data_IF_670221564750
#
_entry.id   IF_670221564750
#
_cell.length_a   1.000
_cell.length_b   1.000
_cell.length_c   1.000
_cell.angle_alpha   90.00
_cell.angle_beta   90.00
_cell.angle_gamma   90.00
#
_symmetry.space_group_name_H-M   'P 1'
#
loop_
_entity.id
_entity.type
_entity.pdbx_description
1 polymer ?
#
# COMPACT_ATOMS: atom_id res chain seq x y z
N UNK A 1 -77.55 57.60 -14.97
CA UNK A 1 -76.38 58.23 -15.68
C UNK A 1 -75.92 56.78 -16.17
N UNK A 2 -76.44 56.35 -17.68
CA UNK A 2 -75.75 54.84 -17.77
C UNK A 2 -74.79 55.46 -18.37
N UNK A 3 -73.68 54.15 -17.99
CA UNK A 3 -72.50 54.44 -19.26
C UNK A 3 -72.83 53.47 -19.90
N UNK A 4 -71.91 54.51 -21.10
CA UNK A 4 -72.13 53.94 -22.78
C UNK A 4 -71.46 52.51 -22.98
N UNK A 5 -72.17 51.46 -23.25
CA UNK A 5 -70.80 50.09 -23.50
C UNK A 5 -70.39 50.69 -24.76
N UNK A 6 -68.82 50.49 -24.51
CA UNK A 6 -68.24 50.89 -25.96
C UNK A 6 -68.17 49.61 -26.32
N UNK A 7 -68.98 49.94 -27.63
CA UNK A 7 -69.23 48.69 -29.16
C UNK A 7 -68.29 49.29 -30.30
N UNK A 8 -66.68 49.20 -30.00
CA UNK A 8 -65.86 49.40 -30.81
C UNK A 8 -64.88 48.48 -30.27
N UNK A 9 -64.25 47.18 -29.46
CA UNK A 9 -62.95 46.69 -30.35
C UNK A 9 -63.11 45.69 -30.96
N UNK A 10 -62.30 45.49 -31.97
CA UNK A 10 -62.20 44.67 -33.27
C UNK A 10 -62.41 42.98 -32.64
N UNK A 11 -63.34 42.49 -33.44
CA UNK A 11 -63.43 40.80 -33.45
C UNK A 11 -62.32 40.18 -32.90
N UNK A 12 -62.43 39.68 -31.33
CA UNK A 12 -61.73 38.80 -31.27
C UNK A 12 -60.99 37.51 -31.82
N UNK A 13 -59.71 37.59 -32.17
CA UNK A 13 -59.57 36.09 -32.87
C UNK A 13 -60.45 34.86 -32.52
N UNK A 14 -60.94 34.27 -33.52
CA UNK A 14 -61.98 32.87 -32.85
C UNK A 14 -61.45 31.95 -32.39
N UNK A 15 -60.09 32.06 -32.30
CA UNK A 15 -59.24 31.37 -31.22
C UNK A 15 -59.21 31.13 -29.72
N UNK A 16 -59.96 32.69 -29.64
CA UNK A 16 -60.07 33.32 -28.10
C UNK A 16 -60.85 32.17 -27.19
N UNK A 17 -62.10 31.94 -28.18
CA UNK A 17 -63.11 31.38 -27.38
C UNK A 17 -62.45 29.36 -27.15
N UNK A 18 -61.32 28.98 -27.64
CA UNK A 18 -60.58 27.61 -27.66
C UNK A 18 -59.84 27.93 -26.52
N UNK A 19 -59.56 29.07 -26.32
CA UNK A 19 -58.60 28.97 -25.01
C UNK A 19 -59.09 28.86 -23.85
N UNK A 20 -58.47 27.73 -22.61
CA UNK A 20 -59.22 28.12 -21.24
C UNK A 20 -59.54 28.88 -20.20
N UNK A 21 -58.72 30.17 -21.07
CA UNK A 21 -58.38 31.50 -20.45
C UNK A 21 -58.46 32.74 -20.61
N UNK A 22 -59.62 33.65 -20.52
CA UNK A 22 -59.92 34.54 -21.02
C UNK A 22 -58.66 36.12 -20.62
N UNK A 23 -57.83 36.37 -20.87
CA UNK A 23 -57.09 36.88 -20.87
C UNK A 23 -57.46 39.27 -20.70
N UNK A 24 -58.44 39.05 -20.97
CA UNK A 24 -59.44 40.32 -21.37
C UNK A 24 -60.35 40.67 -19.82
N UNK A 25 -60.70 39.38 -19.27
CA UNK A 25 -61.84 39.22 -18.63
C UNK A 25 -61.19 38.94 -17.23
N UNK A 26 -60.15 38.36 -17.38
CA UNK A 26 -59.07 37.42 -16.43
C UNK A 26 -60.18 36.63 -15.16
N UNK A 27 -60.09 36.05 -16.11
CA UNK A 27 -61.56 34.34 -15.73
C UNK A 27 -61.31 33.16 -16.77
N UNK A 28 -61.59 32.30 -16.30
CA UNK A 28 -61.36 30.93 -16.58
C UNK A 28 -62.93 30.80 -17.66
N UNK A 29 -63.10 30.64 -18.69
CA UNK A 29 -65.03 30.25 -19.71
C UNK A 29 -65.41 29.50 -19.29
N UNK A 30 -64.61 28.19 -17.96
CA UNK A 30 -65.86 27.08 -17.30
C UNK A 30 -65.36 27.04 -16.04
N UNK A 31 -65.69 27.06 -14.89
CA UNK A 31 -65.98 26.45 -13.41
C UNK A 31 -65.09 27.51 -12.95
N UNK A 32 -64.86 29.08 -13.21
CA UNK A 32 -63.53 29.72 -12.82
C UNK A 32 -63.49 30.25 -10.87
N UNK A 33 -64.45 29.89 -10.32
CA UNK A 33 -64.55 30.23 -8.83
C UNK A 33 -63.84 28.43 -8.58
N UNK A 34 -63.98 27.51 -9.06
CA UNK A 34 -63.12 26.08 -8.27
C UNK A 34 -62.04 26.12 -8.85
N UNK A 35 -61.45 26.07 -10.38
CA UNK A 35 -60.09 26.47 -10.91
C UNK A 35 -59.20 27.28 -9.83
N UNK A 36 -59.94 28.85 -9.62
CA UNK A 36 -59.27 29.94 -8.86
C UNK A 36 -59.22 29.82 -7.08
N UNK A 37 -59.94 28.72 -6.91
CA UNK A 37 -59.69 28.07 -5.70
C UNK A 37 -58.72 27.06 -5.42
N UNK A 38 -58.39 26.29 -6.62
CA UNK A 38 -57.51 25.15 -6.27
C UNK A 38 -56.02 26.10 -6.64
N UNK A 39 -56.34 27.11 -7.73
CA UNK A 39 -54.57 27.78 -7.75
C UNK A 39 -54.27 28.67 -6.72
N UNK A 40 -55.22 28.95 -5.43
CA UNK A 40 -55.00 29.38 -4.22
C UNK A 40 -54.48 28.33 -3.46
N UNK A 41 -55.36 27.42 -3.19
CA UNK A 41 -54.76 26.37 -2.33
C UNK A 41 -53.51 25.66 -2.96
N UNK A 42 -53.23 25.72 -3.85
CA UNK A 42 -52.22 25.51 -4.39
C UNK A 42 -51.09 26.52 -4.00
N UNK A 43 -51.18 27.43 -4.46
CA UNK A 43 -50.15 28.68 -4.08
C UNK A 43 -49.85 28.68 -2.55
N UNK A 44 -50.63 28.67 -1.67
CA UNK A 44 -50.71 28.45 -0.39
C UNK A 44 -50.04 27.33 0.16
N UNK A 45 -50.47 26.10 -0.24
CA UNK A 45 -49.68 25.29 -0.33
C UNK A 45 -47.66 25.18 -0.45
N UNK A 46 -47.45 25.85 -1.83
CA UNK A 46 -46.44 26.03 -2.05
C UNK A 46 -45.60 27.06 -0.83
N UNK A 47 -46.23 28.19 -0.75
CA UNK A 47 -45.90 29.01 0.56
C UNK A 47 -45.49 28.35 1.55
N UNK A 48 -46.28 27.73 1.94
CA UNK A 48 -46.18 27.13 3.34
C UNK A 48 -45.21 25.79 3.22
N UNK A 49 -44.69 25.18 2.05
CA UNK A 49 -43.88 25.01 1.94
C UNK A 49 -42.30 25.32 1.82
N UNK A 50 -42.56 26.92 0.71
CA UNK A 50 -41.27 27.57 1.28
C UNK A 50 -41.18 28.30 2.34
N UNK A 51 -42.30 28.54 3.20
CA UNK A 51 -42.05 28.98 4.52
C UNK A 51 -41.38 27.97 5.50
N UNK A 52 -41.65 26.59 5.62
CA UNK A 52 -41.31 25.61 6.76
C UNK A 52 -39.84 25.27 6.15
N UNK A 53 -39.15 24.97 5.02
CA UNK A 53 -37.64 25.22 4.57
C UNK A 53 -36.65 26.06 5.15
N UNK A 54 -37.36 27.14 5.42
CA UNK A 54 -36.54 28.74 5.86
C UNK A 54 -36.43 28.63 7.27
N UNK A 55 -37.90 28.21 7.81
CA UNK A 55 -38.19 28.55 8.96
C UNK A 55 -37.94 27.00 10.12
N UNK A 56 -37.43 26.03 9.76
CA UNK A 56 -37.26 24.78 10.42
C UNK A 56 -36.40 25.14 11.66
N UNK A 57 -35.56 25.90 11.76
CA UNK A 57 -34.36 26.30 12.87
C UNK A 57 -34.57 27.26 13.47
N UNK A 58 -34.41 27.33 15.30
CA UNK A 58 -34.88 28.30 15.98
C UNK A 58 -33.46 28.49 16.63
N UNK A 59 -32.88 29.81 15.91
CA UNK A 59 -31.89 30.66 16.01
C UNK A 59 -31.13 30.76 17.95
N UNK A 60 -32.33 30.47 18.45
CA UNK A 60 -32.24 31.09 19.91
C UNK A 60 -32.13 30.07 20.81
N UNK A 61 -32.44 29.01 20.88
CA UNK A 61 -32.04 27.51 21.75
C UNK A 61 -30.87 27.08 20.60
N UNK A 62 -30.87 27.16 19.32
CA UNK A 62 -29.80 26.41 17.99
C UNK A 62 -30.07 24.94 17.52
N UNK A 63 -30.84 25.10 17.86
CA UNK A 63 -32.06 23.48 17.67
C UNK A 63 -32.77 23.36 16.70
N UNK A 64 -33.24 22.48 15.98
CA UNK A 64 -34.34 22.74 14.90
C UNK A 64 -35.63 21.94 15.52
N UNK A 65 -36.91 22.63 15.17
CA UNK A 65 -38.00 21.94 16.08
C UNK A 65 -38.32 20.83 15.58
N UNK A 66 -38.06 20.94 14.86
CA UNK A 66 -38.26 18.74 14.63
C UNK A 66 -37.15 17.91 15.26
N UNK A 67 -37.64 17.26 16.33
CA UNK A 67 -36.82 16.57 17.06
C UNK A 67 -36.06 15.12 16.16
N UNK A 68 -36.93 14.69 15.59
CA UNK A 68 -36.23 13.65 14.26
C UNK A 68 -34.97 14.34 13.36
N UNK A 69 -35.27 15.50 12.89
CA UNK A 69 -34.24 15.81 12.34
C UNK A 69 -32.80 16.94 13.09
N UNK A 70 -33.20 17.09 13.99
CA UNK A 70 -32.17 17.13 15.18
C UNK A 70 -31.45 16.01 15.79
N UNK A 71 -32.15 15.00 16.21
CA UNK A 71 -31.23 13.89 15.99
C UNK A 71 -30.35 13.31 15.08
N UNK A 72 -31.04 13.31 13.93
CA UNK A 72 -29.93 13.21 12.81
C UNK A 72 -28.83 13.98 12.38
N UNK A 73 -29.30 15.60 12.67
CA UNK A 73 -28.38 16.22 12.81
C UNK A 73 -27.08 16.17 13.55
N UNK A 74 -27.48 15.57 15.37
CA UNK A 74 -26.41 15.64 15.84
C UNK A 74 -25.53 14.11 15.98
N UNK A 75 -26.41 13.48 15.16
CA UNK A 75 -25.63 11.96 14.92
C UNK A 75 -24.44 12.79 13.41
N UNK A 76 -25.13 13.37 12.56
CA UNK A 76 -23.97 13.88 11.44
C UNK A 76 -22.83 14.84 12.26
N UNK A 77 -22.83 15.71 13.29
CA UNK A 77 -22.15 16.57 13.72
C UNK A 77 -21.01 15.81 15.05
N UNK A 78 -21.48 14.73 15.30
CA UNK A 78 -20.37 13.56 16.45
C UNK A 78 -19.71 12.89 15.19
N UNK A 79 -20.22 12.33 13.85
CA UNK A 79 -19.66 11.73 13.53
C UNK A 79 -18.45 12.60 12.86
N UNK A 80 -18.81 14.25 12.18
CA UNK A 80 -17.84 14.99 11.77
C UNK A 80 -17.25 14.98 13.36
N UNK A 81 -17.02 15.71 14.48
CA UNK A 81 -16.48 16.01 15.22
C UNK A 81 -15.50 14.46 15.40
N UNK A 82 -15.77 13.64 15.24
CA UNK A 82 -14.82 12.47 15.33
C UNK A 82 -13.42 12.31 14.35
N UNK A 83 -13.72 12.82 12.99
CA UNK A 83 -13.49 12.42 11.99
C UNK A 83 -12.37 14.03 11.89
N UNK A 84 -12.47 15.26 12.46
CA UNK A 84 -12.40 16.34 12.05
C UNK A 84 -10.73 16.34 12.43
N UNK A 85 -10.62 16.09 13.73
CA UNK A 85 -8.96 16.17 14.08
C UNK A 85 -8.20 15.21 12.82
N UNK A 86 -8.46 14.12 12.68
CA UNK A 86 -7.94 13.11 11.78
C UNK A 86 -7.61 13.74 10.17
N UNK A 87 -8.33 14.07 9.85
CA UNK A 87 -8.35 15.05 8.61
C UNK A 87 -7.93 15.99 8.23
N UNK A 88 -7.37 16.69 9.49
CA UNK A 88 -6.50 17.65 9.33
C UNK A 88 -4.88 17.21 9.48
N UNK A 89 -4.92 15.80 10.35
CA UNK A 89 -3.44 15.77 10.26
C UNK A 89 -2.83 14.72 8.95
N UNK A 90 -4.51 14.53 8.32
CA UNK A 90 -4.67 13.42 6.92
C UNK A 90 -4.19 14.67 6.02
N UNK A 91 -4.15 16.00 5.91
CA UNK A 91 -3.83 17.00 4.99
C UNK A 91 -2.15 17.11 4.99
N UNK A 92 -1.43 17.23 6.28
CA UNK A 92 -0.29 17.68 6.84
C UNK A 92 0.84 17.52 5.81
N UNK A 93 1.86 18.08 5.22
CA UNK A 93 2.89 17.26 4.76
C UNK A 93 3.75 15.75 5.33
N UNK A 94 3.91 15.39 4.26
CA UNK A 94 4.37 13.92 4.97
C UNK A 94 5.50 13.98 5.87
N UNK A 95 6.33 15.03 5.42
CA UNK A 95 7.64 15.38 6.32
C UNK A 95 7.10 15.73 8.06
N UNK A 96 5.79 16.07 8.47
CA UNK A 96 4.91 16.44 9.47
C UNK A 96 4.33 14.95 9.69
N UNK A 97 3.93 14.45 9.31
CA UNK A 97 2.87 13.53 9.08
C UNK A 97 3.70 12.44 9.65
N UNK A 98 4.82 11.81 9.02
CA UNK A 98 5.81 11.06 9.78
C UNK A 98 7.27 11.49 10.37
N UNK A 99 6.78 12.42 11.22
CA UNK A 99 7.93 13.33 11.83
C UNK A 99 7.66 12.26 13.13
N UNK A 100 8.51 12.26 14.36
CA UNK A 100 8.89 11.55 15.29
C UNK A 100 8.10 12.40 16.43
N UNK A 101 7.96 13.45 16.63
CA UNK A 101 7.04 13.81 17.08
C UNK A 101 5.53 14.07 16.97
N UNK A 102 5.03 13.84 15.99
CA UNK A 102 3.70 13.17 15.60
C UNK A 102 3.26 11.94 16.18
N UNK A 103 4.56 10.50 15.81
CA UNK A 103 4.28 9.42 16.35
C UNK A 103 4.63 9.06 17.71
N UNK A 104 5.25 10.11 18.35
CA UNK A 104 5.72 9.46 20.06
C UNK A 104 5.25 10.74 21.14
N UNK A 105 4.98 10.43 21.88
CA UNK A 105 4.67 11.30 22.87
C UNK A 105 6.03 11.23 24.06
N UNK A 106 6.59 12.65 23.85
CA UNK A 106 8.17 12.86 24.90
C UNK A 106 8.00 13.19 26.57
N UNK A 107 6.28 13.42 26.85
CA UNK A 107 6.29 13.54 27.98
C UNK A 107 6.06 12.11 28.59
N UNK A 108 5.29 11.32 28.30
CA UNK A 108 4.65 9.97 28.54
C UNK A 108 6.06 8.63 28.36
N UNK A 109 6.45 9.31 27.36
CA UNK A 109 7.32 8.25 26.53
C UNK A 109 6.72 6.83 26.19
N UNK A 110 5.71 7.26 25.68
CA UNK A 110 4.78 6.40 25.08
C UNK A 110 4.53 6.68 23.38
N UNK A 111 4.71 5.48 22.87
CA UNK A 111 4.60 5.48 21.06
C UNK A 111 3.06 5.66 20.97
N UNK A 112 2.74 7.17 20.08
CA UNK A 112 1.56 6.98 19.75
C UNK A 112 0.83 5.96 18.58
N UNK A 113 1.62 6.18 17.57
CA UNK A 113 1.56 5.24 16.51
C UNK A 113 2.48 4.32 15.67
N UNK A 114 3.22 3.59 16.49
CA UNK A 114 4.05 2.67 16.03
C UNK A 114 4.33 2.46 14.21
N UNK A 115 3.00 2.18 13.62
CA UNK A 115 3.29 2.30 12.39
C UNK A 115 3.84 3.64 11.60
N UNK A 116 3.85 4.80 11.96
CA UNK A 116 4.03 6.06 11.75
C UNK A 116 5.56 6.63 12.25
N UNK A 117 5.96 5.89 13.18
CA UNK A 117 6.98 5.71 14.04
C UNK A 117 8.47 4.79 12.78
N UNK A 118 7.52 3.29 12.40
CA UNK A 118 8.81 2.86 11.72
C UNK A 118 8.79 3.42 10.60
N UNK A 119 8.05 3.99 9.92
CA UNK A 119 8.21 4.89 8.13
C UNK A 119 9.11 5.77 8.76
N UNK A 120 9.01 6.43 9.54
CA UNK A 120 10.34 8.01 10.35
C UNK A 120 11.51 7.02 10.15
N UNK A 121 11.45 6.65 10.99
CA UNK A 121 12.74 5.48 11.54
C UNK A 121 13.70 4.97 10.03
N UNK A 122 12.57 4.49 8.93
CA UNK A 122 13.26 4.02 7.56
C UNK A 122 13.35 5.19 6.89
N UNK A 123 12.90 5.99 7.09
CA UNK A 123 13.73 7.59 6.34
C UNK A 123 14.42 7.66 6.47
N UNK A 124 15.06 7.84 8.09
CA UNK A 124 15.89 8.59 8.49
C UNK A 124 17.07 7.36 8.14
N UNK A 125 17.16 6.18 8.25
CA UNK A 125 17.68 4.89 8.38
C UNK A 125 18.24 4.91 6.71
N UNK A 126 17.77 5.36 5.96
CA UNK A 126 17.81 5.05 4.61
C UNK A 126 19.47 5.49 4.08
N UNK A 127 19.66 6.63 4.22
CA UNK A 127 21.30 7.21 3.98
C UNK A 127 22.08 6.37 4.39
N UNK A 128 22.06 5.50 5.65
CA UNK A 128 23.24 4.46 6.37
C UNK A 128 22.41 2.74 5.67
N UNK A 129 21.56 2.82 5.37
CA UNK A 129 21.21 1.58 4.20
C UNK A 129 21.96 1.36 3.40
N UNK A 130 21.80 2.61 2.73
CA UNK A 130 22.34 3.19 1.06
C UNK A 130 24.25 2.72 1.36
N UNK A 131 24.75 3.07 1.81
CA UNK A 131 26.44 2.87 2.26
C UNK A 131 26.01 1.56 2.79
N UNK A 132 25.34 0.51 3.57
CA UNK A 132 25.25 -1.04 4.12
C UNK A 132 25.61 -1.85 2.23
N UNK A 133 24.80 -1.04 1.48
CA UNK A 133 25.26 -2.21 -0.10
C UNK A 133 25.93 -1.66 -0.81
N UNK A 134 27.09 -0.85 -0.79
CA UNK A 134 27.70 -0.45 -1.42
C UNK A 134 29.03 -1.01 -0.35
N UNK A 135 28.93 -1.55 0.49
CA UNK A 135 30.10 -2.42 1.69
C UNK A 135 29.98 -3.72 1.18
N UNK A 136 28.80 -4.12 1.07
CA UNK A 136 28.80 -5.73 0.98
C UNK A 136 29.04 -5.91 -0.57
N UNK A 137 28.72 -5.61 -2.01
CA UNK A 137 28.95 -5.04 -2.71
C UNK A 137 30.31 -4.97 -3.45
N UNK A 138 30.94 -4.63 -2.58
CA UNK A 138 32.80 -4.27 -2.70
C UNK A 138 33.24 -5.76 -2.05
N UNK A 139 32.87 -6.13 -0.96
CA UNK A 139 33.02 -7.46 -0.67
C UNK A 139 32.96 -8.58 -1.57
N UNK A 140 31.57 -8.41 -2.26
CA UNK A 140 31.19 -9.29 -2.88
C UNK A 140 32.61 -9.31 -4.41
N UNK A 141 32.63 -8.07 -4.69
CA UNK A 141 33.64 -8.04 -5.96
C UNK A 141 34.69 -8.18 -5.35
N UNK A 142 35.53 -8.01 -4.20
CA UNK A 142 36.48 -8.65 -3.84
C UNK A 142 36.83 -10.35 -4.02
N UNK A 143 35.51 -10.56 -3.35
CA UNK A 143 35.64 -12.12 -3.21
C UNK A 143 35.88 -12.76 -4.81
N UNK A 144 35.00 -12.36 -5.62
CA UNK A 144 34.95 -12.51 -7.00
C UNK A 144 36.21 -12.64 -7.72
N UNK A 145 37.00 -11.41 -7.65
CA UNK A 145 37.91 -10.98 -8.21
C UNK A 145 39.28 -11.87 -7.52
N UNK A 146 39.05 -12.37 -6.42
CA UNK A 146 40.07 -12.88 -5.51
C UNK A 146 39.96 -14.27 -6.01
N UNK A 147 38.86 -15.20 -6.50
CA UNK A 147 38.41 -16.31 -6.87
C UNK A 147 39.31 -16.17 -8.74
N UNK A 148 38.81 -15.13 -9.45
CA UNK A 148 39.31 -15.34 -10.90
C UNK A 148 40.91 -14.75 -10.80
N UNK A 149 41.50 -14.06 -9.87
CA UNK A 149 42.50 -14.28 -10.04
C UNK A 149 43.23 -15.31 -9.24
N UNK A 150 42.97 -16.55 -8.24
CA UNK A 150 43.32 -17.76 -8.17
C UNK A 150 43.16 -18.52 -9.29
N UNK A 151 42.28 -18.77 -10.40
CA UNK A 151 41.88 -19.31 -11.51
C UNK A 151 42.83 -19.08 -12.55
N UNK A 152 43.09 -17.78 -12.91
CA UNK A 152 44.04 -17.13 -13.58
C UNK A 152 45.75 -17.96 -13.49
N UNK A 153 45.84 -17.32 -11.44
CA UNK A 153 47.14 -17.84 -11.66
C UNK A 153 47.76 -19.98 -11.86
N UNK A 154 46.62 -20.42 -11.20
CA UNK A 154 46.42 -21.50 -11.52
C UNK A 154 46.49 -22.10 -13.18
N UNK A 155 46.09 -21.18 -14.50
CA UNK A 155 46.00 -21.29 -15.62
C UNK A 155 47.53 -21.17 -16.09
N UNK A 156 47.94 -20.05 -15.75
CA UNK A 156 49.09 -19.41 -15.70
C UNK A 156 50.14 -20.61 -15.47
N UNK A 157 50.26 -21.35 -14.12
CA UNK A 157 51.43 -22.39 -13.66
C UNK A 157 51.54 -23.54 -14.82
N UNK A 158 49.67 -24.26 -15.37
CA UNK A 158 49.77 -25.03 -15.71
C UNK A 158 50.19 -24.39 -17.44
N UNK A 159 50.10 -23.27 -18.05
CA UNK A 159 51.05 -22.91 -19.19
C UNK A 159 52.79 -23.49 -19.02
N UNK A 160 52.61 -22.91 -18.08
CA UNK A 160 54.39 -22.69 -17.36
C UNK A 160 54.96 -23.79 -17.29
N UNK A 161 54.50 -24.93 -16.86
CA UNK A 161 54.96 -25.67 -16.49
C UNK A 161 54.97 -26.74 -18.01
N UNK A 162 54.12 -26.31 -18.73
CA UNK A 162 53.82 -27.46 -19.87
C UNK A 162 54.87 -26.43 -20.88
N UNK A 163 55.09 -25.43 -20.86
CA UNK A 163 56.23 -24.93 -21.57
C UNK A 163 57.37 -25.05 -21.52
N UNK A 164 57.88 -25.16 -20.06
CA UNK A 164 58.88 -26.18 -19.89
C UNK A 164 59.27 -27.53 -20.01
N UNK A 165 57.97 -27.88 -20.29
CA UNK A 165 57.92 -29.90 -20.22
C UNK A 165 58.20 -29.46 -22.14
N UNK A 166 57.62 -28.90 -22.78
CA UNK A 166 57.97 -28.64 -24.42
C UNK A 166 59.42 -28.14 -25.13
N UNK A 167 59.93 -26.91 -23.49
CA UNK A 167 61.28 -26.53 -24.14
C UNK A 167 62.45 -27.66 -24.09
N UNK A 168 62.32 -28.46 -22.90
CA UNK A 168 63.05 -29.49 -22.37
C UNK A 168 62.74 -30.77 -24.14
N UNK A 169 61.67 -31.25 -24.42
CA UNK A 169 61.83 -32.41 -24.98
C UNK A 169 61.88 -31.67 -25.98
N UNK A 170 61.40 -30.55 -26.64
CA UNK A 170 61.29 -30.15 -27.99
C UNK A 170 62.28 -29.45 -28.22
N UNK A 171 63.13 -28.81 -27.59
CA UNK A 171 64.38 -27.50 -27.64
C UNK A 171 65.68 -28.06 -27.97
N UNK A 172 65.37 -29.64 -27.94
CA UNK A 172 66.77 -30.30 -28.07
C UNK A 172 66.49 -30.82 -29.14
N UNK A 173 65.76 -30.88 -30.31
CA UNK A 173 65.16 -31.77 -31.25
C UNK A 173 66.72 -32.03 -32.44
N UNK A 174 67.20 -30.92 -32.29
CA UNK A 174 68.50 -31.27 -33.32
C UNK A 174 69.44 -31.94 -32.89
N UNK A 175 69.36 -33.24 -33.38
CA UNK A 175 70.31 -34.31 -32.39
C UNK A 175 71.87 -34.03 -32.83
N UNK A 176 72.16 -32.31 -33.32
CA UNK A 176 73.67 -32.46 -33.23
C UNK A 176 74.06 -30.86 -33.59
N UNK A 177 75.15 -30.55 -33.20
CA UNK A 177 75.48 -29.01 -31.97
C UNK A 177 74.89 -28.18 -33.77
N UNK A 178 74.43 -27.31 -33.29
CA UNK A 178 73.88 -26.61 -34.23
C UNK A 178 74.89 -25.21 -34.92
N UNK A 179 76.21 -25.45 -34.21
CA UNK A 179 77.11 -24.49 -34.69
C UNK A 179 78.57 -25.26 -35.51
N UNK A 180 78.69 -26.16 -34.86
CA UNK A 180 79.73 -26.98 -35.33
C UNK A 180 79.24 -28.05 -36.40
N UNK A 181 77.78 -28.63 -36.49
CA UNK A 181 77.58 -30.08 -37.05
C UNK A 181 77.83 -31.28 -36.66
N UNK A 182 78.22 -31.47 -35.39
CA UNK A 182 78.77 -32.52 -35.28
C UNK A 182 77.20 -33.51 -34.30
N UNK A 183 77.48 -34.37 -34.67
CA UNK A 183 76.18 -35.34 -33.65
C UNK A 183 76.64 -35.45 -32.56
N UNK A 184 75.53 -35.48 -31.50
CA UNK A 184 75.13 -35.15 -30.05
C UNK A 184 75.54 -36.70 -29.29
N UNK A 185 75.43 -37.42 -30.61
CA UNK A 185 75.11 -38.82 -30.34
C UNK A 185 75.99 -40.20 -30.78
N UNK A 186 76.38 -40.96 -30.22
CA UNK A 186 77.49 -41.66 -30.50
C UNK A 186 78.59 -41.77 -29.93
N UNK A 187 79.93 -42.65 -30.67
CA UNK A 187 81.24 -42.87 -29.40
C UNK A 187 81.92 -41.54 -29.90
N UNK A 188 81.95 -40.53 -30.93
CA UNK A 188 82.75 -38.86 -30.51
C UNK A 188 81.21 -38.01 -31.11
N UNK A 189 80.53 -38.07 -29.99
CA UNK A 189 79.45 -36.99 -30.03
C UNK A 189 79.60 -36.21 -28.75
N UNK A 190 79.80 -35.08 -29.09
CA UNK A 190 79.77 -33.73 -27.87
C UNK A 190 78.37 -33.53 -27.13
N UNK A 191 78.83 -33.74 -25.77
CA UNK A 191 77.58 -33.52 -24.31
C UNK A 191 77.42 -32.73 -24.92
N UNK A 192 75.83 -32.49 -24.59
CA UNK A 192 74.69 -31.49 -25.05
C UNK A 192 74.81 -30.14 -23.65
N UNK A 193 74.76 -28.84 -24.09
CA UNK A 193 74.78 -28.10 -23.01
C UNK A 193 73.68 -27.95 -22.06
N UNK A 194 73.77 -28.30 -20.94
CA UNK A 194 72.99 -28.42 -19.62
C UNK A 194 71.72 -27.42 -20.16
N UNK A 195 70.81 -27.76 -19.34
CA UNK A 195 69.47 -26.80 -19.62
C UNK A 195 69.49 -25.46 -18.52
N UNK A 196 69.54 -24.60 -18.90
CA UNK A 196 68.83 -23.41 -18.11
C UNK A 196 67.81 -23.40 -17.49
N UNK A 197 67.03 -24.67 -17.63
CA UNK A 197 65.73 -24.51 -16.99
C UNK A 197 65.97 -25.38 -16.04
N UNK A 198 64.93 -24.82 -14.82
CA UNK A 198 65.20 -25.59 -13.64
C UNK A 198 64.73 -26.51 -13.66
N UNK A 199 65.13 -27.81 -12.79
CA UNK A 199 64.97 -29.47 -12.88
C UNK A 199 63.48 -29.00 -12.53
N UNK A 200 63.21 -30.39 -13.28
CA UNK A 200 61.18 -31.04 -12.25
C UNK A 200 61.72 -31.50 -11.11
N UNK A 201 60.90 -30.55 -10.13
CA UNK A 201 60.88 -31.79 -9.01
C UNK A 201 60.57 -33.14 -8.90
N UNK A 202 61.07 -33.62 -8.36
CA UNK A 202 60.78 -35.39 -8.17
C UNK A 202 59.77 -34.90 -7.24
N UNK A 203 59.05 -36.63 -6.88
CA UNK A 203 57.77 -36.34 -5.99
C UNK A 203 58.55 -36.13 -4.87
N UNK A 204 59.58 -36.80 -4.59
CA UNK A 204 59.90 -37.22 -3.54
C UNK A 204 60.46 -35.33 -2.54
N UNK A 205 61.36 -34.69 -3.59
CA UNK A 205 61.62 -33.15 -3.25
C UNK A 205 60.95 -32.13 -3.27
N UNK A 206 59.45 -31.97 -3.77
CA UNK A 206 58.26 -32.27 -3.66
C UNK A 206 57.16 -32.41 -2.36
N UNK A 207 57.99 -33.61 -1.80
CA UNK A 207 57.31 -33.87 -0.18
C UNK A 207 58.16 -32.82 0.68
N UNK A 208 59.08 -32.78 0.21
CA UNK A 208 60.44 -32.24 1.24
C UNK A 208 60.45 -30.79 1.29
N UNK A 209 60.27 -29.98 0.23
CA UNK A 209 59.98 -28.60 -0.15
C UNK A 209 58.42 -28.36 0.32
N UNK A 210 57.50 -29.36 0.40
CA UNK A 210 56.11 -28.71 0.80
C UNK A 210 56.31 -28.65 2.84
N UNK A 211 57.32 -29.76 2.98
CA UNK A 211 57.10 -29.06 4.63
C UNK A 211 57.94 -28.12 5.46
N UNK A 212 58.54 -27.25 4.05
CA UNK A 212 58.80 -25.65 4.84
C UNK A 212 57.98 -24.81 4.06
N UNK A 213 57.11 -25.17 2.69
CA UNK A 213 56.39 -23.97 2.05
C UNK A 213 55.12 -24.18 2.42
N UNK A 214 54.47 -23.91 3.63
CA UNK A 214 53.21 -23.97 4.05
C UNK A 214 51.92 -24.18 2.79
N UNK A 215 51.41 -25.10 2.52
CA UNK A 215 49.84 -25.61 2.10
C UNK A 215 49.69 -24.70 1.23
N UNK A 216 49.66 -24.48 0.20
CA UNK A 216 49.68 -24.10 -1.08
C UNK A 216 49.21 -24.66 -2.43
N UNK A 217 48.65 -26.09 -2.96
CA UNK A 217 48.43 -26.54 -4.06
C UNK A 217 47.30 -27.79 -3.11
N UNK A 218 45.71 -27.44 -3.17
CA UNK A 218 44.77 -27.49 -4.73
C UNK A 218 44.20 -29.03 -5.07
N UNK A 219 43.92 -29.79 -4.38
CA UNK A 219 43.03 -30.85 -4.18
C UNK A 219 41.91 -30.50 -3.11
N UNK A 220 41.13 -30.33 -3.70
CA UNK A 220 39.85 -29.99 -2.79
C UNK A 220 38.98 -31.35 -1.98
N UNK A 221 39.96 -31.72 -1.25
CA UNK A 221 39.66 -32.29 -0.12
C UNK A 221 40.52 -32.37 1.19
N UNK A 222 40.14 -30.55 1.47
CA UNK A 222 40.95 -30.61 3.22
C UNK A 222 40.53 -31.83 3.91
N UNK A 223 41.45 -32.15 4.57
CA UNK A 223 41.65 -33.35 5.44
C UNK A 223 40.95 -32.66 6.46
N UNK A 224 39.57 -33.67 6.26
CA UNK A 224 38.14 -33.24 7.43
C UNK A 224 39.44 -33.70 9.01
N UNK A 225 39.20 -32.86 10.16
CA UNK A 225 39.41 -33.14 11.03
C UNK A 225 38.97 -33.99 11.38
N UNK A 226 39.35 -34.98 11.15
CA UNK A 226 39.31 -36.68 12.13
C UNK A 226 38.47 -36.22 13.64
N UNK A 227 36.79 -36.08 13.45
CA UNK A 227 36.76 -36.40 14.74
C UNK A 227 37.26 -37.39 15.76
N UNK A 228 37.80 -36.70 17.19
CA UNK A 228 38.61 -37.88 17.51
C UNK A 228 37.79 -39.17 17.98
N UNK A 229 39.01 -40.59 17.95
CA UNK A 229 38.33 -41.53 18.12
C UNK A 229 37.28 -41.71 18.75
N UNK A 230 36.42 -42.71 18.30
CA UNK A 230 35.26 -42.81 19.31
C UNK A 230 35.29 -43.76 20.54
N UNK A 231 35.31 -43.33 21.78
CA UNK A 231 35.90 -43.85 22.78
C UNK A 231 35.11 -45.12 23.00
N UNK A 232 35.22 -46.87 23.00
CA UNK A 232 34.24 -47.66 22.82
C UNK A 232 33.73 -47.81 24.24
N UNK A 233 34.50 -47.37 25.24
CA UNK A 233 34.06 -47.28 27.13
C UNK A 233 32.26 -46.40 27.02
N UNK A 234 31.10 -47.44 27.18
CA UNK A 234 30.54 -46.82 27.11
C UNK A 234 30.02 -46.44 28.45
N UNK A 235 29.99 -44.99 28.60
CA UNK A 235 29.69 -44.04 29.58
C UNK A 235 29.38 -42.82 29.22
N UNK A 236 28.17 -42.74 29.37
CA UNK A 236 27.19 -41.44 29.33
C UNK A 236 27.39 -40.29 30.25
N UNK A 237 27.99 -39.67 29.24
CA UNK A 237 28.06 -38.35 29.97
C UNK A 237 27.65 -37.03 29.38
N UNK A 238 26.23 -36.65 29.72
CA UNK A 238 25.02 -35.80 29.58
C UNK A 238 26.13 -34.24 29.66
N UNK A 239 26.12 -33.57 28.79
CA UNK A 239 26.67 -32.13 28.80
C UNK A 239 26.13 -31.70 27.66
N UNK A 240 25.42 -30.80 27.77
CA UNK A 240 24.54 -29.53 27.03
C UNK A 240 25.56 -28.39 26.92
N UNK A 241 25.96 -28.21 25.60
CA UNK A 241 26.11 -26.47 25.28
C UNK A 241 26.24 -26.03 23.97
N UNK A 242 25.19 -25.60 23.76
CA UNK A 242 25.21 -24.62 22.58
C UNK A 242 25.71 -23.98 21.60
N UNK A 243 25.75 -24.25 20.93
CA UNK A 243 25.53 -22.47 19.72
C UNK A 243 25.32 -22.76 18.21
N UNK A 244 24.55 -22.38 17.24
CA UNK A 244 23.64 -22.13 16.06
C UNK A 244 24.30 -22.61 15.12
N UNK A 245 22.88 -23.25 14.44
CA UNK A 245 22.82 -24.54 13.06
C UNK A 245 22.41 -22.34 12.14
N UNK A 246 23.05 -22.28 11.75
CA UNK A 246 23.16 -21.86 9.84
C UNK A 246 22.95 -22.66 8.91
N UNK A 247 21.67 -23.08 8.19
CA UNK A 247 21.79 -23.90 7.18
C UNK A 247 21.04 -23.00 5.93
N UNK A 248 22.50 -22.29 5.20
CA UNK A 248 22.06 -21.82 3.79
C UNK A 248 22.71 -22.95 2.93
N UNK A 249 21.62 -23.72 2.00
CA UNK A 249 22.04 -24.08 0.66
C UNK A 249 22.98 -25.20 0.35
N UNK A 250 21.80 -26.14 -0.02
CA UNK A 250 23.15 -27.52 -0.84
C UNK A 250 21.24 -27.35 -1.84
N UNK A 251 21.46 -27.12 -3.37
CA UNK A 251 20.62 -27.58 -4.22
C UNK A 251 20.36 -29.11 -4.35
N UNK A 252 19.33 -29.32 -4.29
CA UNK A 252 18.13 -30.88 -5.16
C UNK A 252 17.22 -30.18 -5.61
N UNK A 253 16.65 -29.97 -7.59
CA UNK A 253 15.96 -30.04 -8.39
C UNK A 253 14.91 -31.12 -8.27
N UNK A 254 13.68 -31.42 -8.31
CA UNK A 254 13.09 -32.08 -9.18
C UNK A 254 12.60 -30.90 -9.93
N UNK A 255 11.42 -31.53 -11.05
CA UNK A 255 10.64 -31.27 -12.10
C UNK A 255 9.16 -31.16 -11.48
N UNK A 256 8.69 -30.56 -12.95
CA UNK A 256 6.83 -30.56 -12.59
C UNK A 256 6.17 -29.16 -11.65
N UNK A 257 5.33 -28.55 -11.55
CA UNK A 257 4.44 -28.14 -13.48
C UNK A 257 4.12 -27.14 -13.09
N UNK A 258 3.26 -26.70 -14.54
CA UNK A 258 2.65 -25.32 -15.10
C UNK A 258 1.28 -25.27 -14.31
N UNK A 259 1.41 -24.09 -13.63
CA UNK A 259 -0.19 -23.33 -13.28
C UNK A 259 -0.04 -22.00 -12.88
N UNK A 260 -0.19 -21.54 -14.15
CA UNK A 260 0.40 -20.06 -14.08
C UNK A 260 -1.33 -19.20 -13.16
N UNK A 261 -0.64 -18.28 -12.20
CA UNK A 261 -1.53 -17.45 -11.31
C UNK A 261 -0.95 -16.28 -11.68
N UNK A 262 -1.59 -15.60 -12.23
CA UNK A 262 -1.53 -13.86 -12.82
C UNK A 262 -1.32 -13.51 -11.79
N UNK A 263 -0.33 -12.62 -10.81
CA UNK A 263 -0.25 -11.71 -9.75
C UNK A 263 -0.60 -10.42 -10.49
N UNK A 264 -2.11 -9.62 -10.62
CA UNK A 264 -2.53 -9.14 -10.40
C UNK A 264 -1.73 -7.76 -9.86
N UNK A 265 -0.91 -6.73 -10.13
CA UNK A 265 -0.66 -5.56 -8.93
C UNK A 265 -1.82 -4.75 -8.64
N UNK A 266 -2.71 -5.18 -7.51
CA UNK A 266 -3.17 -3.82 -7.36
C UNK A 266 -2.84 -2.68 -5.96
N UNK A 267 -2.05 -1.78 -6.76
CA UNK A 267 -1.98 -1.18 -5.66
C UNK A 267 -2.85 -0.31 -5.21
N UNK A 268 -3.66 -0.61 -3.99
CA UNK A 268 -4.71 0.14 -3.75
C UNK A 268 -4.30 1.19 -2.85
N UNK A 269 -4.59 2.31 -3.52
CA UNK A 269 -4.31 3.97 -3.43
C UNK A 269 -5.86 3.63 -1.89
N UNK A 270 -5.22 4.04 -0.99
CA UNK A 270 -6.45 4.20 0.05
C UNK A 270 -6.60 5.53 -0.28
N UNK A 271 -7.79 5.63 -0.50
CA UNK A 271 -8.18 6.87 -0.65
C UNK A 271 -8.80 7.56 0.98
N UNK A 272 -8.38 9.08 1.34
CA UNK A 272 -8.79 9.05 2.43
C UNK A 272 -9.51 8.73 2.85
N UNK A 273 -10.43 9.00 3.91
CA UNK A 273 -11.62 8.44 4.55
C UNK A 273 -12.16 9.69 4.22
N UNK A 274 -13.24 9.22 3.26
CA UNK A 274 -14.21 10.39 2.76
C UNK A 274 -14.81 10.88 3.82
N UNK A 275 -14.76 12.12 4.28
CA UNK A 275 -15.54 13.17 4.63
C UNK A 275 -17.07 12.95 4.46
N UNK A 276 -17.59 12.47 5.72
CA UNK A 276 -19.09 12.59 5.33
C UNK A 276 -19.62 14.10 5.38
N UNK A 277 -19.69 14.24 3.98
CA UNK A 277 -20.51 15.55 3.83
C UNK A 277 -22.10 15.98 4.62
N UNK A 278 -22.33 16.94 5.24
CA UNK A 278 -23.26 17.46 6.11
C UNK A 278 -24.13 17.56 4.87
N UNK A 279 -25.03 16.73 4.53
CA UNK A 279 -26.09 16.25 3.71
C UNK A 279 -27.32 17.17 4.62
N UNK A 280 -27.28 18.02 4.04
CA UNK A 280 -28.82 18.56 4.84
C UNK A 280 -30.25 17.97 4.22
N UNK A 281 -30.85 16.95 5.31
CA UNK A 281 -31.89 16.72 4.90
C UNK A 281 -32.95 17.05 3.36
N UNK A 282 -32.30 16.92 2.42
CA UNK A 282 -33.90 17.42 1.75
C UNK A 282 -34.86 16.33 1.70
N UNK A 283 -35.93 16.59 2.50
CA UNK A 283 -37.11 15.76 2.38
C UNK A 283 -37.99 17.10 1.91
N UNK A 284 -38.07 17.46 0.45
CA UNK A 284 -38.98 18.07 0.30
C UNK A 284 -40.40 17.53 -0.22
N UNK A 285 -40.58 16.42 -0.02
CA UNK A 285 -41.46 15.33 -0.15
C UNK A 285 -41.97 14.30 1.00
N UNK A 286 -41.28 14.41 2.14
CA UNK A 286 -42.12 13.98 3.08
C UNK A 286 -43.40 14.97 4.22
N UNK A 287 -42.84 16.52 3.64
CA UNK A 287 -43.56 17.48 4.40
C UNK A 287 -45.18 18.24 3.83
N UNK A 288 -45.44 17.62 2.96
CA UNK A 288 -46.57 17.12 2.20
C UNK A 288 -47.76 16.70 2.82
N UNK A 289 -47.44 15.33 3.58
CA UNK A 289 -48.39 14.65 3.90
C UNK A 289 -48.52 14.56 5.77
N UNK A 290 -47.83 15.78 6.24
CA UNK A 290 -47.59 15.86 7.78
C UNK A 290 -48.58 16.71 8.20
N UNK A 291 -48.87 17.70 7.41
CA UNK A 291 -49.49 18.98 7.42
C UNK A 291 -50.69 19.29 7.06
N UNK A 292 -51.40 18.31 6.81
CA UNK A 292 -53.18 18.23 6.36
C UNK A 292 -54.25 18.85 7.71
N UNK A 293 -53.92 19.91 7.97
CA UNK A 293 -55.10 20.30 9.50
C UNK A 293 -56.57 20.45 8.53
N UNK A 294 -57.16 19.84 9.93
CA UNK A 294 -58.20 19.28 9.60
C UNK A 294 -58.79 20.86 9.01
N UNK A 295 -59.78 21.28 7.99
CA UNK A 295 -60.87 22.17 7.77
C UNK A 295 -61.73 22.39 8.67
N UNK A 296 -61.88 23.61 9.30
CA UNK A 296 -63.14 23.77 10.47
C UNK A 296 -64.64 23.81 9.99
N UNK A 297 -64.74 23.81 8.68
CA UNK A 297 -65.95 23.53 9.12
C UNK A 297 -67.15 22.01 9.17
N UNK A 298 -66.10 21.08 9.99
CA UNK A 298 -66.57 19.61 10.50
C UNK A 298 -67.06 19.87 11.68
N UNK A 299 -67.00 20.54 12.64
CA UNK A 299 -67.12 20.98 14.10
C UNK A 299 -68.98 21.35 14.14
N UNK A 300 -70.10 20.94 13.81
CA UNK A 300 -71.09 20.82 14.18
C UNK A 300 -71.57 19.59 14.15
N UNK A 301 -71.80 18.61 15.42
CA UNK A 301 -72.53 17.83 15.77
C UNK A 301 -71.89 17.11 16.70
N UNK A 302 -71.61 16.71 18.39
CA UNK A 302 -72.24 15.70 18.48
C UNK A 302 -71.92 15.89 20.22
N UNK A 303 -72.75 16.39 21.21
CA UNK A 303 -72.35 16.32 22.41
C UNK A 303 -72.52 15.04 23.34
N UNK A 304 -71.11 14.96 24.46
CA UNK A 304 -71.70 13.62 25.23
C UNK A 304 -72.57 13.99 26.30
N UNK A 305 -73.73 13.62 26.93
CA UNK A 305 -74.36 13.85 27.60
C UNK A 305 -73.49 13.83 29.32
N UNK A 306 -73.83 14.25 30.37
CA UNK A 306 -73.45 14.47 31.26
C UNK A 306 -73.68 12.79 32.21
N UNK A 307 -72.68 12.45 32.47
CA UNK A 307 -72.72 11.40 33.85
C UNK A 307 -72.10 11.85 34.67
N UNK A 308 -73.25 11.57 35.67
CA UNK A 308 -72.89 12.10 37.46
C UNK A 308 -71.33 11.19 37.91
N UNK A 309 -70.37 11.93 38.83
CA UNK A 309 -69.73 11.09 39.73
C UNK A 309 -70.56 10.50 40.92
N UNK A 310 -70.24 9.51 41.58
CA UNK A 310 -70.57 9.21 42.84
C UNK A 310 -69.12 8.83 43.51
N UNK A 311 -68.69 9.55 44.04
CA UNK A 311 -67.97 9.37 44.95
C UNK A 311 -67.68 8.65 46.39
N UNK A 312 -66.75 7.34 46.11
CA UNK A 312 -66.76 6.52 47.40
C UNK A 312 -65.07 6.52 47.25
N UNK A 313 -64.63 6.78 48.30
CA UNK A 313 -64.43 6.57 50.05
C UNK A 313 -63.87 5.54 50.57
N UNK A 314 -62.92 5.37 51.31
CA UNK A 314 -62.40 4.20 51.71
C UNK A 314 -61.38 3.49 51.03
N UNK A 315 -59.73 3.80 51.62
CA UNK A 315 -58.95 3.78 52.93
C UNK A 315 -58.86 2.16 53.55
N UNK A 316 -57.68 2.58 53.32
CA UNK A 316 -55.94 1.76 54.03
C UNK A 316 -54.97 1.40 53.24
#
# INVERSE_FOLDING_TARGET
VVHPKLSQFEALPRSHDKREFDVISNRYHSDHETREKQALDEMRKEIQVRYWQTHNFDPIVAEYYDREKEAEFQRQREALRAVHGTSALARLPPSIKHSEGAAYNIVTQTTKDEAKLKTAEGAENRAINSKKGSAVEQKIKERAEKLEKAMEDRSFLRLARAGNMRARTEGRLHGYHLITNTDCHGRLGQPLPPSRLPAQENVWSKLHSETDAGLRMGTSVAPRKTKKARDLTGAVSTELRAQSADPGVTSARPSESLAATAMTRTTVSARPPTVPTLRMPSNITQLQNNYDFPSVDAAKATAPASETGVRTGGGF
#
